data_IF_760838931475
#
_entry.id   IF_760838931475
#
_cell.length_a   1.000
_cell.length_b   1.000
_cell.length_c   1.000
_cell.angle_alpha   90.00
_cell.angle_beta   90.00
_cell.angle_gamma   90.00
#
_symmetry.space_group_name_H-M   'P 1'
#
loop_
_entity.id
_entity.type
_entity.pdbx_description
1 polymer ?
#
# COMPACT_ATOMS: atom_id res chain seq x y z
N UNK A 1 3.91 -9.74 -8.75
CA UNK A 1 2.93 -10.02 -7.32
C UNK A 1 3.14 -10.58 -6.80
N UNK A 2 2.87 -10.90 -5.23
CA UNK A 2 3.32 -11.70 -4.26
C UNK A 2 2.30 -11.99 -3.73
N UNK A 3 0.77 -11.75 -4.30
CA UNK A 3 -0.80 -12.18 -3.39
C UNK A 3 -0.84 -13.77 -3.47
N UNK A 4 -0.56 -14.34 -4.90
CA UNK A 4 -0.59 -15.97 -4.50
C UNK A 4 0.61 -16.38 -3.99
N UNK A 5 1.35 -16.14 -3.34
CA UNK A 5 2.34 -16.72 -2.65
C UNK A 5 1.57 -16.40 -0.85
N UNK A 6 1.26 -15.51 -0.95
CA UNK A 6 0.54 -14.86 0.58
C UNK A 6 -1.01 -15.74 0.67
N UNK A 7 -1.60 -15.90 -0.48
CA UNK A 7 -2.37 -16.98 -0.20
C UNK A 7 -2.62 -18.44 -0.52
N UNK A 8 -1.17 -18.90 -0.83
CA UNK A 8 -0.43 -19.92 -0.64
C UNK A 8 -0.11 -20.34 0.69
N UNK A 9 0.49 -18.97 1.90
CA UNK A 9 1.00 -19.16 2.82
C UNK A 9 -0.51 -19.11 3.73
N UNK A 10 -1.33 -18.36 3.55
CA UNK A 10 -3.04 -18.55 4.25
C UNK A 10 -3.59 -19.77 4.01
N UNK A 11 -3.73 -20.74 2.91
CA UNK A 11 -4.00 -22.23 2.84
C UNK A 11 -3.59 -23.18 3.66
N UNK A 12 -2.16 -22.75 3.82
CA UNK A 12 -1.52 -23.88 4.73
C UNK A 12 -1.76 -24.04 6.42
N UNK A 13 -2.43 -25.00 6.72
CA UNK A 13 -2.94 -25.27 7.77
C UNK A 13 -4.32 -25.15 8.10
N UNK A 14 -5.23 -25.96 9.08
CA UNK A 14 -6.37 -24.95 9.03
C UNK A 14 -6.58 -23.38 9.85
N UNK A 15 -7.60 -22.70 9.90
CA UNK A 15 -7.71 -21.50 10.32
C UNK A 15 -9.67 -21.39 10.65
N UNK A 16 -9.28 -21.03 11.80
CA UNK A 16 -10.60 -20.42 12.63
C UNK A 16 -10.97 -19.06 12.59
N UNK A 17 -12.03 -18.69 12.97
CA UNK A 17 -12.30 -16.88 12.54
C UNK A 17 -11.72 -16.38 13.58
N UNK A 18 -11.46 -17.30 14.61
CA UNK A 18 -10.54 -16.25 15.83
C UNK A 18 -9.24 -16.25 15.50
N UNK A 19 -8.89 -16.91 14.41
CA UNK A 19 -7.19 -16.64 14.03
C UNK A 19 -7.56 -15.20 12.93
N UNK A 20 -8.50 -14.89 12.81
CA UNK A 20 -8.50 -13.90 11.78
C UNK A 20 -8.60 -12.38 12.20
N UNK A 21 -8.03 -11.18 11.98
CA UNK A 21 -7.46 -11.12 11.01
C UNK A 21 -5.91 -11.86 10.56
N UNK A 22 -5.49 -12.38 9.83
CA UNK A 22 -4.08 -13.10 9.41
C UNK A 22 -3.76 -11.70 8.22
N UNK A 23 -2.09 -11.27 9.16
CA UNK A 23 -1.85 -10.17 8.54
C UNK A 23 -0.15 -10.40 7.87
N UNK A 24 -0.43 -10.31 6.57
CA UNK A 24 0.91 -11.24 5.75
C UNK A 24 1.59 -10.41 5.38
N UNK A 25 2.77 -9.47 5.48
CA UNK A 25 3.39 -8.42 4.90
C UNK A 25 4.91 -9.32 4.11
N UNK A 26 4.92 -8.91 3.28
CA UNK A 26 6.41 -8.65 2.64
C UNK A 26 7.19 -7.69 1.51
N UNK A 27 8.31 -7.24 1.44
CA UNK A 27 9.40 -6.38 0.70
C UNK A 27 9.13 -7.21 -0.36
N UNK A 28 8.40 -7.78 -1.14
CA UNK A 28 8.57 -8.67 -2.41
C UNK A 28 9.05 -8.16 -3.41
N UNK A 29 10.25 -8.67 -4.35
CA UNK A 29 10.85 -7.98 -5.15
C UNK A 29 9.64 -8.41 -6.86
N UNK A 30 8.88 -7.60 -7.37
CA UNK A 30 8.61 -7.93 -8.42
C UNK A 30 9.39 -7.10 -9.69
N UNK A 31 8.93 -8.21 -11.20
CA UNK A 31 9.48 -7.96 -12.26
C UNK A 31 8.01 -7.19 -13.19
N UNK A 32 8.42 -6.36 -14.23
CA UNK A 32 7.11 -6.25 -14.90
C UNK A 32 8.07 -5.70 -16.36
N UNK A 33 7.75 -6.06 -17.69
CA UNK A 33 8.50 -6.70 -18.45
C UNK A 33 7.37 -5.22 -19.21
N UNK A 34 7.83 -3.70 -18.74
CA UNK A 34 7.60 -2.45 -18.97
C UNK A 34 8.13 -2.13 -20.64
N UNK A 35 7.55 -1.27 -21.47
CA UNK A 35 8.20 -1.07 -22.37
C UNK A 35 9.37 0.11 -22.41
N UNK A 36 10.29 -0.22 -22.89
CA UNK A 36 11.48 0.56 -22.78
C UNK A 36 11.60 2.14 -23.03
N UNK A 37 10.25 2.53 -23.77
CA UNK A 37 10.75 4.36 -23.50
C UNK A 37 9.59 4.81 -22.81
N UNK A 38 9.04 4.09 -22.04
CA UNK A 38 7.82 4.52 -20.67
C UNK A 38 8.94 4.25 -19.45
N UNK A 39 10.34 3.97 -19.63
CA UNK A 39 11.12 3.86 -18.38
C UNK A 39 11.46 5.39 -17.83
N UNK A 40 11.76 5.88 -16.75
CA UNK A 40 12.27 6.90 -16.11
C UNK A 40 12.91 7.00 -14.78
N UNK A 41 14.09 7.12 -14.37
CA UNK A 41 14.59 7.21 -13.60
C UNK A 41 14.20 6.22 -11.95
N UNK A 42 14.13 6.62 -11.27
CA UNK A 42 13.28 6.01 -10.10
C UNK A 42 11.86 5.71 -10.28
N UNK A 43 11.05 6.59 -11.13
CA UNK A 43 9.67 6.37 -11.04
C UNK A 43 8.82 5.38 -11.79
N UNK A 44 9.78 4.84 -12.97
CA UNK A 44 8.95 3.92 -13.43
C UNK A 44 10.11 2.84 -13.69
N UNK A 45 10.37 1.85 -13.27
CA UNK A 45 11.43 1.05 -13.54
C UNK A 45 10.65 -0.69 -14.26
N UNK A 46 11.43 -1.81 -14.33
CA UNK A 46 11.08 -3.09 -14.79
C UNK A 46 10.73 -3.62 -13.58
N UNK A 47 12.26 -3.82 -12.43
CA UNK A 47 12.33 -4.37 -11.08
C UNK A 47 12.40 -3.21 -9.88
N UNK A 48 11.46 -3.61 -8.96
CA UNK A 48 11.04 -2.91 -8.01
C UNK A 48 10.74 -3.68 -6.71
N UNK A 49 10.98 -2.80 -5.59
CA UNK A 49 10.19 -3.76 -4.18
C UNK A 49 9.15 -3.20 -3.95
N UNK A 50 7.88 -3.75 -3.36
CA UNK A 50 6.72 -3.20 -2.83
C UNK A 50 6.95 -3.75 -1.97
N UNK A 51 6.17 -2.47 -0.47
CA UNK A 51 6.06 -3.02 0.98
C UNK A 51 4.53 -3.80 1.15
N UNK A 52 4.68 -4.52 -0.31
CA UNK A 52 3.20 -5.58 -0.26
C UNK A 52 2.93 -6.40 1.22
N UNK A 53 1.47 -6.22 1.30
CA UNK A 53 0.94 -6.90 2.27
C UNK A 53 -0.55 -7.37 1.81
N UNK A 54 -0.80 -8.39 2.71
CA UNK A 54 -2.37 -9.24 2.48
C UNK A 54 -2.74 -9.44 3.84
N UNK A 55 -3.73 -8.89 4.03
CA UNK A 55 -4.91 -9.30 5.32
C UNK A 55 -6.07 -9.93 4.91
N UNK A 56 -6.14 -11.49 5.25
CA UNK A 56 -7.46 -12.10 5.59
C UNK A 56 -8.25 -11.85 6.70
N UNK A 57 -9.16 -11.55 6.08
CA UNK A 57 -10.51 -10.96 7.20
C UNK A 57 -11.63 -11.51 7.05
N UNK A 58 -12.79 -11.45 8.17
CA UNK A 58 -14.10 -11.47 8.28
C UNK A 58 -14.39 -10.81 7.05
N UNK A 59 -15.81 -10.69 6.50
CA UNK A 59 -16.17 -9.54 5.78
C UNK A 59 -16.89 -8.40 6.99
N UNK A 60 -16.83 -8.96 8.56
CA UNK A 60 -17.80 -7.88 9.65
C UNK A 60 -16.39 -7.62 10.08
N UNK A 61 -15.10 -7.80 9.39
CA UNK A 61 -13.47 -6.89 10.43
C UNK A 61 -13.40 -6.27 8.83
N UNK A 62 -13.92 -6.51 7.79
CA UNK A 62 -13.07 -5.49 6.76
C UNK A 62 -13.56 -4.32 6.86
N UNK A 63 -13.98 -3.29 7.52
CA UNK A 63 -14.78 -2.10 7.81
C UNK A 63 -13.06 -1.68 9.07
N UNK A 64 -13.00 -2.29 10.13
CA UNK A 64 -12.20 -2.03 10.69
C UNK A 64 -10.28 -1.81 10.55
N UNK A 65 -10.60 -3.18 9.45
CA UNK A 65 -9.13 -3.12 8.72
C UNK A 65 -8.51 -1.76 7.74
N UNK A 66 -9.90 -1.58 7.15
CA UNK A 66 -9.37 -0.19 6.23
C UNK A 66 -9.14 0.80 7.23
N UNK A 67 -10.15 0.72 8.10
CA UNK A 67 -9.62 2.03 8.96
C UNK A 67 -8.23 2.34 9.76
N UNK A 68 -7.56 1.05 10.33
CA UNK A 68 -6.62 0.89 10.46
C UNK A 68 -5.55 1.00 9.56
N UNK A 69 -5.60 0.32 8.51
CA UNK A 69 -4.80 0.85 7.11
C UNK A 69 -4.35 2.44 6.91
N UNK A 70 -5.61 3.30 6.98
CA UNK A 70 -6.10 4.36 6.32
C UNK A 70 -5.30 5.21 7.37
N UNK A 71 -5.59 4.75 8.70
CA UNK A 71 -4.73 5.52 9.49
C UNK A 71 -2.95 5.55 9.71
N UNK A 72 -2.93 4.22 9.30
CA UNK A 72 -1.66 3.75 9.08
C UNK A 72 -0.67 4.67 8.17
N UNK A 73 -1.39 4.70 6.55
CA UNK A 73 -1.08 5.26 5.81
C UNK A 73 -0.78 6.95 5.84
N UNK A 74 -1.86 7.86 6.31
CA UNK A 74 -1.69 8.68 6.10
C UNK A 74 -0.73 9.41 7.89
N UNK A 75 -0.57 8.78 8.43
CA UNK A 75 0.29 8.73 9.46
C UNK A 75 1.94 8.34 9.04
N UNK A 76 2.04 7.79 8.05
CA UNK A 76 3.71 7.54 7.77
C UNK A 76 3.71 8.63 6.35
N UNK A 77 2.24 9.16 5.79
CA UNK A 77 2.96 10.06 4.76
C UNK A 77 3.34 11.63 5.26
N UNK A 78 2.72 11.67 6.25
CA UNK A 78 2.89 12.97 7.51
C UNK A 78 4.61 12.64 8.13
N UNK A 79 4.71 11.69 8.60
CA UNK A 79 6.20 11.33 9.02
C UNK A 79 7.43 11.64 7.99
N UNK A 80 6.45 11.58 7.04
CA UNK A 80 7.59 11.87 5.94
C UNK A 80 7.43 13.00 4.85
N UNK A 81 6.55 14.03 5.42
CA UNK A 81 6.52 15.54 4.97
C UNK A 81 5.22 15.60 4.01
N UNK A 82 4.41 14.43 3.76
CA UNK A 82 3.26 14.98 3.07
C UNK A 82 1.94 14.99 3.52
N UNK A 83 1.83 16.37 3.88
CA UNK A 83 0.58 17.05 4.70
C UNK A 83 -0.78 16.96 3.57
N UNK A 84 -0.89 16.94 2.48
CA UNK A 84 -1.49 16.99 1.40
C UNK A 84 -1.67 15.85 0.50
N UNK A 85 -2.55 14.52 1.03
CA UNK A 85 -2.71 13.55 0.63
C UNK A 85 -4.08 13.52 -0.20
N UNK A 86 -4.28 13.13 -1.38
CA UNK A 86 -5.11 13.47 -2.71
C UNK A 86 -5.88 11.45 -2.14
N UNK A 87 -6.82 11.11 -1.78
CA UNK A 87 -7.70 10.23 -1.40
C UNK A 87 -8.69 9.69 -2.74
N UNK A 88 -8.45 8.82 -3.78
CA UNK A 88 -9.75 8.54 -5.01
C UNK A 88 -9.80 7.06 -4.41
N UNK A 89 -11.46 7.09 -4.66
CA UNK A 89 -12.02 6.04 -4.97
C UNK A 89 -12.23 5.17 -6.10
N UNK A 90 -11.48 4.45 -6.27
CA UNK A 90 -11.62 3.85 -7.89
C UNK A 90 -12.67 2.94 -7.79
N UNK A 91 -13.96 2.89 -8.34
CA UNK A 91 -15.05 2.08 -8.49
C UNK A 91 -15.15 1.26 -9.68
N UNK A 92 -15.93 -0.19 -9.64
CA UNK A 92 -16.26 -0.64 -10.64
C UNK A 92 -15.87 -0.31 -11.92
N UNK A 93 -15.36 -1.18 -13.04
CA UNK A 93 -14.89 -0.98 -14.13
C UNK A 93 -15.68 -2.23 -14.94
N UNK A 94 -16.24 -1.75 -16.05
CA UNK A 94 -17.06 -2.45 -17.44
C UNK A 94 -16.58 -3.97 -17.41
N UNK A 95 -15.50 -4.41 -17.25
CA UNK A 95 -14.97 -5.29 -17.17
C UNK A 95 -14.53 -5.84 -15.77
N UNK A 96 -15.54 -6.72 -15.23
CA UNK A 96 -15.27 -7.11 -13.89
C UNK A 96 -15.65 -8.22 -13.18
N UNK A 97 -15.17 -9.32 -12.02
CA UNK A 97 -15.54 -10.48 -11.82
C UNK A 97 -16.45 -10.07 -10.51
N UNK A 98 -17.24 -10.99 -9.62
CA UNK A 98 -18.33 -10.86 -8.85
C UNK A 98 -19.24 -10.40 -9.12
N UNK A 99 -20.38 -10.61 -8.18
CA UNK A 99 -21.91 -9.93 -8.06
C UNK A 99 -21.94 -8.49 -8.14
N UNK A 100 -22.79 -7.36 -8.53
CA UNK A 100 -23.35 -6.56 -8.74
C UNK A 100 -23.26 -5.76 -6.89
N UNK A 101 -24.10 -6.95 -6.26
CA UNK A 101 -24.25 -7.12 -5.04
C UNK A 101 -22.76 -7.11 -3.74
N UNK A 102 -22.18 -7.93 -4.46
CA UNK A 102 -20.22 -7.98 -3.55
C UNK A 102 -19.83 -6.74 -3.96
N UNK A 103 -19.27 -5.69 -5.02
CA UNK A 103 -18.88 -4.58 -5.51
C UNK A 103 -20.26 -3.37 -4.47
N UNK A 104 -21.19 -3.68 -4.36
CA UNK A 104 -22.12 -2.67 -3.64
C UNK A 104 -21.53 -2.23 -2.46
N UNK A 105 -21.22 -3.75 -1.83
CA UNK A 105 -20.90 -4.22 -0.30
C UNK A 105 -19.23 -3.63 -0.52
N UNK A 106 -18.24 -4.26 -0.99
CA UNK A 106 -17.20 -3.47 -1.45
C UNK A 106 -16.85 -1.86 -1.23
N UNK A 107 -17.48 -1.02 -2.47
CA UNK A 107 -17.75 -0.04 -2.26
C UNK A 107 -17.84 0.63 -0.94
N UNK A 108 -19.20 0.25 -0.79
CA UNK A 108 -19.71 0.77 1.03
C UNK A 108 -18.70 0.67 1.87
N UNK A 109 -18.38 -0.45 2.11
CA UNK A 109 -17.21 -0.46 2.79
C UNK A 109 -15.98 0.87 2.94
N UNK A 110 -15.63 0.63 1.26
CA UNK A 110 -14.54 1.54 1.07
C UNK A 110 -14.88 3.11 1.64
N UNK A 111 -16.00 3.48 1.32
CA UNK A 111 -16.90 5.21 1.38
C UNK A 111 -16.91 5.22 3.08
N UNK A 112 -17.83 4.21 3.84
CA UNK A 112 -17.97 4.39 5.01
C UNK A 112 -16.77 4.43 5.54
N UNK A 113 -15.85 3.70 5.42
CA UNK A 113 -14.01 4.04 6.09
C UNK A 113 -13.71 5.40 6.06
N UNK A 114 -13.63 5.95 4.90
CA UNK A 114 -13.18 7.12 4.45
C UNK A 114 -14.39 8.21 5.57
N UNK A 115 -16.24 7.86 5.66
CA UNK A 115 -16.69 8.91 6.19
C UNK A 115 -16.33 8.77 7.50
N UNK A 116 -16.11 7.57 7.93
CA UNK A 116 -16.70 7.68 9.57
C UNK A 116 -14.83 8.67 10.16
N UNK A 117 -13.79 8.70 9.29
CA UNK A 117 -12.93 9.63 9.90
C UNK A 117 -12.75 11.06 9.36
N UNK A 118 -13.78 11.40 8.50
CA UNK A 118 -13.71 12.55 8.57
C UNK A 118 -13.28 13.38 6.86
N UNK A 119 -12.47 12.18 6.44
CA UNK A 119 -11.38 12.06 4.80
C UNK A 119 -11.89 12.73 4.01
N UNK A 120 -11.63 14.51 3.31
CA UNK A 120 -12.15 14.40 2.06
C UNK A 120 -11.30 13.26 0.91
N UNK A 121 -12.69 13.11 0.12
CA UNK A 121 -11.85 11.70 -1.21
C UNK A 121 -12.69 12.31 -2.41
N UNK A 122 -12.38 11.90 -3.79
CA UNK A 122 -12.97 11.62 -4.55
C UNK A 122 -13.11 10.63 -5.63
N UNK A 123 -13.81 10.92 -6.22
CA UNK A 123 -14.50 9.34 -7.16
C UNK A 123 -13.77 9.35 -8.52
N UNK A 124 -13.10 8.11 -8.41
CA UNK A 124 -12.53 7.64 -9.51
C UNK A 124 -13.24 6.37 -10.54
N UNK A 125 -14.48 6.61 -11.22
CA UNK A 125 -15.13 5.96 -12.06
C UNK A 125 -14.77 4.79 -12.97
N UNK A 126 -15.08 3.78 -12.59
CA UNK A 126 -14.47 3.11 -13.96
C UNK A 126 -12.89 2.37 -14.02
N UNK A 127 -12.00 3.10 -12.48
CA UNK A 127 -10.63 2.58 -12.12
C UNK A 127 -10.28 1.51 -11.95
N UNK A 128 -11.59 1.27 -10.54
CA UNK A 128 -11.37 -0.03 -10.28
C UNK A 128 -10.35 -1.12 -10.40
N UNK A 129 -9.60 -2.13 -9.61
CA UNK A 129 -9.58 -3.31 -10.18
C UNK A 129 -10.57 -4.04 -10.83
N UNK A 130 -10.29 -5.02 -11.40
CA UNK A 130 -10.97 -5.94 -12.26
C UNK A 130 -11.65 -7.00 -10.91
N UNK A 131 -10.89 -7.19 -9.99
CA UNK A 131 -11.44 -8.11 -9.07
C UNK A 131 -12.27 -7.09 -7.91
N UNK A 132 -12.41 -5.95 -7.65
CA UNK A 132 -12.69 -5.18 -6.48
C UNK A 132 -12.51 -3.65 -6.62
N UNK A 133 -12.98 -2.91 -5.69
CA UNK A 133 -12.81 -1.44 -5.93
C UNK A 133 -11.14 -1.29 -5.07
N UNK A 134 -10.98 -0.40 -5.22
CA UNK A 134 -9.65 0.50 -4.02
C UNK A 134 -9.24 1.87 -3.94
N UNK A 135 -8.71 1.60 -2.76
CA UNK A 135 -8.31 2.86 -2.23
C UNK A 135 -6.85 3.30 -3.02
N UNK A 136 -6.56 5.11 -3.58
CA UNK A 136 -5.59 5.38 -4.35
C UNK A 136 -4.92 6.63 -3.49
N UNK A 137 -3.85 6.62 -2.70
CA UNK A 137 -3.83 7.73 -2.21
C UNK A 137 -2.16 7.88 -2.63
N UNK A 138 -2.77 9.87 -3.51
CA UNK A 138 -1.68 10.51 -4.48
C UNK A 138 -1.25 11.47 -3.91
N UNK A 139 -0.02 11.55 -4.03
CA UNK A 139 1.42 12.55 -3.19
C UNK A 139 1.58 13.28 -3.96
N UNK A 140 1.06 14.79 -4.47
CA UNK A 140 2.15 15.92 -4.98
C UNK A 140 3.20 15.98 -4.57
N UNK A 141 3.97 16.10 -5.57
CA UNK A 141 5.39 16.41 -5.56
C UNK A 141 5.92 18.10 -5.57
N UNK A 142 7.32 18.07 -5.06
CA UNK A 142 7.13 19.82 -5.50
C UNK A 142 7.10 20.67 -6.64
N UNK A 143 6.81 20.29 -7.48
CA UNK A 143 6.47 20.94 -8.89
C UNK A 143 5.20 20.66 -9.38
N UNK A 144 4.47 20.38 -8.49
CA UNK A 144 3.11 19.94 -8.93
C UNK A 144 2.37 18.64 -9.16
N UNK A 145 3.25 17.39 -9.71
CA UNK A 145 2.54 16.34 -10.37
C UNK A 145 2.23 15.62 -9.20
N UNK A 146 1.13 14.74 -9.46
CA UNK A 146 0.69 13.96 -8.62
C UNK A 146 1.01 12.40 -9.23
N UNK A 147 1.19 11.58 -7.99
CA UNK A 147 1.77 10.25 -7.61
C UNK A 147 1.07 9.40 -6.68
N UNK A 148 0.56 8.66 -7.57
CA UNK A 148 -0.24 7.28 -6.99
C UNK A 148 1.00 6.52 -6.37
N UNK A 149 0.78 6.65 -5.13
CA UNK A 149 1.85 6.01 -4.08
C UNK A 149 0.90 4.70 -3.58
N UNK A 150 0.50 4.73 -2.24
CA UNK A 150 -0.46 3.79 -1.41
C UNK A 150 -1.03 3.07 -1.98
N UNK A 151 -1.84 2.38 -1.87
CA UNK A 151 -3.08 1.71 -2.85
C UNK A 151 -3.74 0.86 -1.48
N UNK A 152 -4.66 0.54 -1.29
CA UNK A 152 -5.58 -0.32 -0.61
C UNK A 152 -6.98 -1.02 -1.13
N UNK A 153 -6.84 -2.14 -1.74
CA UNK A 153 -7.50 -2.99 -2.69
C UNK A 153 -8.36 -4.19 -2.19
N UNK A 154 -9.97 -4.04 -2.20
CA UNK A 154 -10.36 -5.40 -1.53
C UNK A 154 -10.59 -6.43 -2.57
N UNK A 155 -10.57 -7.51 -2.56
CA UNK A 155 -10.23 -9.06 -3.03
C UNK A 155 -11.90 -9.99 -2.74
N UNK A 156 -12.27 -10.36 -3.26
CA UNK A 156 -12.76 -11.56 -2.73
C UNK A 156 -12.88 -12.92 -4.22
N UNK A 157 -12.21 -12.40 -5.27
CA UNK A 157 -11.83 -13.09 -6.21
C UNK A 157 -10.59 -14.04 -5.99
N UNK A 158 -9.43 -13.36 -5.77
CA UNK A 158 -8.12 -14.21 -5.32
C UNK A 158 -8.77 -15.43 -4.14
N UNK A 159 -9.27 -15.22 -2.98
CA UNK A 159 -9.80 -16.34 -2.02
C UNK A 159 -10.81 -17.44 -2.67
N UNK A 160 -11.61 -17.04 -3.79
CA UNK A 160 -12.54 -18.14 -4.63
C UNK A 160 -11.79 -19.19 -5.65
N UNK A 161 -10.70 -18.72 -6.46
CA UNK A 161 -9.95 -19.14 -7.30
C UNK A 161 -9.27 -20.07 -6.55
N UNK A 162 -8.73 -19.94 -5.43
CA UNK A 162 -7.13 -20.57 -4.93
C UNK A 162 -8.18 -21.61 -3.61
N UNK A 163 -9.37 -21.44 -3.60
CA UNK A 163 -10.20 -22.43 -3.19
C UNK A 163 -9.69 -22.11 -1.17
N UNK A 164 -9.43 -20.96 -1.14
CA UNK A 164 -9.19 -20.80 0.65
C UNK A 164 -10.65 -20.59 1.33
N UNK A 165 -10.51 -21.10 2.55
CA UNK A 165 -11.76 -20.51 3.99
C UNK A 165 -10.71 -20.74 5.41
N UNK A 166 -11.83 -20.58 5.88
CA UNK A 166 -11.66 -20.70 7.28
C UNK A 166 -13.20 -21.31 7.95
N UNK A 167 -12.58 -21.90 9.47
CA UNK A 167 -14.05 -22.61 9.70
C UNK A 167 -14.58 -21.03 10.72
N UNK A 168 -16.01 -21.14 10.38
CA UNK A 168 -16.53 -20.04 11.26
C UNK A 168 -17.23 -20.28 12.53
N UNK A 169 -18.01 -18.80 13.30
CA UNK A 169 -18.73 -19.71 14.70
C UNK A 169 -19.40 -21.20 14.87
N UNK A 170 -20.34 -20.84 13.38
CA UNK A 170 -21.26 -21.96 12.94
C UNK A 170 -20.89 -23.20 12.98
N UNK A 171 -19.25 -23.07 12.84
CA UNK A 171 -18.70 -25.06 12.41
C UNK A 171 -18.41 -24.98 10.51
N UNK A 172 -19.43 -24.14 10.05
CA UNK A 172 -19.19 -24.12 8.50
C UNK A 172 -17.85 -23.35 8.10
N UNK A 173 -17.37 -24.06 6.77
CA UNK A 173 -16.20 -23.33 6.29
C UNK A 173 -16.93 -21.91 5.39
N UNK A 174 -16.21 -20.59 6.01
CA UNK A 174 -16.46 -19.27 5.08
C UNK A 174 -15.47 -19.50 4.35
N UNK A 175 -15.33 -18.37 3.19
CA UNK A 175 -14.37 -17.62 2.48
C UNK A 175 -14.24 -16.41 3.19
N UNK A 176 -12.38 -16.25 3.09
CA UNK A 176 -11.85 -14.76 3.74
C UNK A 176 -11.82 -13.67 2.64
N UNK A 177 -12.41 -12.70 2.90
CA UNK A 177 -12.10 -11.40 1.98
C UNK A 177 -10.57 -10.87 2.05
N UNK A 178 -9.86 -10.49 1.32
CA UNK A 178 -8.44 -10.26 0.74
C UNK A 178 -8.25 -8.85 0.88
N UNK A 179 -7.56 -8.22 1.49
CA UNK A 179 -6.93 -6.43 1.11
C UNK A 179 -5.91 -6.94 0.83
N UNK A 180 -5.48 -6.00 -0.01
CA UNK A 180 -4.52 -6.03 -1.09
C UNK A 180 -3.72 -4.55 -0.09
N UNK A 181 -2.56 -4.34 0.33
CA UNK A 181 -2.06 -3.00 0.99
C UNK A 181 -0.73 -2.90 0.72
N UNK A 182 -0.62 -1.81 -0.53
CA UNK A 182 1.17 -1.18 -0.18
C UNK A 182 0.89 0.38 0.77
N UNK A 183 2.11 0.86 1.29
CA UNK A 183 1.71 2.59 1.91
C UNK A 183 2.21 2.78 0.90
N UNK A 184 3.80 2.57 0.55
CA UNK A 184 4.79 3.43 0.00
C UNK A 184 4.54 3.13 -1.66
N UNK A 185 4.23 1.69 -2.03
CA UNK A 185 3.69 1.43 -3.50
C UNK A 185 5.28 0.56 -3.71
N UNK A 186 5.90 1.11 -4.59
CA UNK A 186 7.12 0.72 -4.85
C UNK A 186 8.35 1.42 -4.06
N UNK A 187 9.20 0.92 -3.32
CA UNK A 187 10.55 1.93 -2.54
C UNK A 187 10.94 2.50 -3.93
N UNK A 188 11.39 2.21 -4.78
CA UNK A 188 12.22 3.20 -6.01
C UNK A 188 11.16 4.31 -6.10
N UNK A 189 10.31 4.06 -6.37
CA UNK A 189 8.93 5.36 -6.66
C UNK A 189 9.17 5.75 -5.79
N UNK A 190 9.04 5.87 -4.52
CA UNK A 190 8.78 6.59 -3.18
C UNK A 190 10.04 7.56 -2.90
N UNK A 191 11.21 6.46 -3.06
CA UNK A 191 12.37 6.99 -3.03
C UNK A 191 12.60 8.73 -3.88
N UNK A 192 12.73 8.43 -5.35
CA UNK A 192 11.66 9.35 -6.26
C UNK A 192 11.12 10.66 -5.99
N UNK A 193 10.32 10.34 -5.54
CA UNK A 193 9.70 11.67 -4.97
C UNK A 193 9.94 11.88 -3.99
N UNK A 194 10.38 11.22 -2.60
CA UNK A 194 10.90 11.72 -1.48
C UNK A 194 12.42 12.92 -2.25
N UNK A 195 13.21 12.71 -3.14
CA UNK A 195 14.01 13.20 -3.33
C UNK A 195 13.62 14.78 -4.10
N UNK A 196 12.58 14.30 -5.06
CA UNK A 196 12.33 15.61 -5.67
C UNK A 196 10.96 16.52 -4.24
N UNK A 197 10.51 16.22 -3.86
CA UNK A 197 9.67 16.36 -2.45
C UNK A 197 10.50 17.80 -1.96
N UNK A 198 11.60 16.90 -1.33
CA UNK A 198 13.35 17.42 -0.48
C UNK A 198 13.68 18.49 -1.22
N UNK A 199 13.82 18.67 -2.59
CA UNK A 199 14.90 18.89 -3.39
C UNK A 199 16.49 18.51 -3.10
N UNK A 200 16.25 17.42 -3.04
CA UNK A 200 17.69 16.48 -2.12
C UNK A 200 17.95 17.01 -0.79
N UNK A 201 17.49 17.73 -0.11
CA UNK A 201 17.76 18.16 1.36
C UNK A 201 16.89 17.52 2.08
N UNK A 202 17.09 15.90 1.79
CA UNK A 202 16.20 14.84 3.25
C UNK A 202 16.60 15.71 4.28
N UNK A 203 15.23 15.01 5.63
CA UNK A 203 15.50 15.05 6.82
C UNK A 203 16.81 14.42 7.24
N UNK A 204 17.10 14.76 8.82
CA UNK A 204 18.06 14.44 9.20
C UNK A 204 18.03 12.93 9.53
N UNK A 205 17.29 12.40 9.76
CA UNK A 205 17.08 10.80 9.96
C UNK A 205 17.15 9.91 8.73
N UNK A 206 16.13 10.55 7.87
CA UNK A 206 16.83 9.79 6.22
C UNK A 206 18.02 10.46 5.36
N UNK A 207 18.87 11.51 6.20
CA UNK A 207 19.74 11.61 4.96
C UNK A 207 20.59 10.63 5.50
N UNK A 208 21.76 10.04 3.76
CA UNK A 208 22.33 8.82 4.50
C UNK A 208 23.77 9.80 4.80
N UNK A 209 24.40 10.82 4.33
CA UNK A 209 24.95 11.71 5.22
C UNK A 209 24.67 13.15 6.16
N UNK A 210 24.63 12.35 7.34
CA UNK A 210 23.92 13.13 8.27
C UNK A 210 25.47 14.77 9.00
N UNK A 211 25.99 13.96 9.12
CA UNK A 211 26.98 15.24 9.49
C UNK A 211 28.37 15.11 8.86
N UNK A 212 29.24 16.30 8.60
CA UNK A 212 30.76 15.90 7.77
C UNK A 212 31.02 16.83 9.17
N UNK A 213 32.35 16.08 9.32
CA UNK A 213 33.54 17.34 10.33
C UNK A 213 34.38 17.21 9.76
N UNK A 214 34.67 18.80 9.33
CA UNK A 214 35.53 19.20 8.84
C UNK A 214 36.51 20.23 9.92
N UNK A 215 38.45 20.24 9.52
CA UNK A 215 39.03 20.39 9.83
C UNK A 215 39.51 21.58 9.26
N UNK A 216 39.89 22.39 9.78
CA UNK A 216 40.17 24.19 9.37
C UNK A 216 42.56 23.29 8.96
N UNK A 217 42.66 22.78 9.93
CA UNK A 217 44.14 22.25 9.90
C UNK A 217 44.60 21.33 9.89
N UNK A 218 45.31 20.28 9.34
CA UNK A 218 45.99 19.27 9.62
C UNK A 218 46.06 18.90 10.99
N UNK A 219 46.59 19.76 11.81
CA UNK A 219 46.65 19.31 13.46
C UNK A 219 45.69 18.76 13.86
N UNK A 220 44.47 19.23 13.71
CA UNK A 220 43.05 18.80 13.94
C UNK A 220 42.98 17.51 13.45
N UNK A 221 43.20 16.86 12.88
CA UNK A 221 42.76 15.26 11.76
C UNK A 221 42.78 14.76 13.06
N UNK A 222 43.90 14.22 14.14
CA UNK A 222 43.51 13.14 15.09
C UNK A 222 42.73 13.40 16.03
N UNK A 223 42.58 14.17 16.34
CA UNK A 223 41.00 14.96 17.07
C UNK A 223 39.52 14.73 16.18
N UNK A 224 39.41 15.41 14.81
CA UNK A 224 38.03 15.08 13.82
C UNK A 224 38.16 13.56 14.03
N UNK A 225 38.86 12.48 13.55
CA UNK A 225 38.81 11.10 13.80
C UNK A 225 37.78 10.71 14.92
N UNK A 226 38.29 11.02 15.58
CA UNK A 226 37.95 10.87 17.03
C UNK A 226 36.36 11.50 17.34
N UNK A 227 35.79 12.31 16.52
CA UNK A 227 34.26 12.65 16.71
C UNK A 227 33.46 11.86 15.78
#
# INVERSE_FOLDING_TARGET
MNCPGAVSLFKYGIKSYRDLPVRLSEFGKVHRYEPSGSLHGLLRVRHFTQDDAHIFCTLQQVEGECKSILQLVLDIYKQFGFEEVAIKLSTRTEKRMGSDADWDRLENALSASLEAQGLQWSVNPGEGAFYGPKLEFVLRDAIGRDWQCGTLQVDMNLPERFDIGYIAEDGSTKRPVMLHRALFGSLERFTGILLEHYVGKLPAWLSPVQAVVMTITDKQHHYAEQV
#
